data_IF_671326343776
#
_entry.id   IF_671326343776
#
_cell.length_a   1.000
_cell.length_b   1.000
_cell.length_c   1.000
_cell.angle_alpha   90.00
_cell.angle_beta   90.00
_cell.angle_gamma   90.00
#
_symmetry.space_group_name_H-M   'P 1'
#
loop_
_entity.id
_entity.type
_entity.pdbx_description
1 polymer ?
#
# COMPACT_ATOMS: atom_id res chain seq x y z
N UNK A 1 -11.17 63.91 -42.62
CA UNK A 1 -11.89 62.44 -42.34
C UNK A 1 -10.18 62.28 -42.39
N UNK A 2 -10.22 61.21 -40.96
CA UNK A 2 -9.20 60.78 -40.23
C UNK A 2 -8.83 59.28 -40.85
N UNK A 3 -7.98 58.92 -41.69
CA UNK A 3 -7.65 57.41 -41.57
C UNK A 3 -6.87 56.88 -40.77
N UNK A 4 -7.61 56.08 -39.75
CA UNK A 4 -7.14 55.55 -39.01
C UNK A 4 -6.10 54.35 -39.43
N UNK A 5 -4.77 54.34 -39.36
CA UNK A 5 -3.93 53.37 -40.09
C UNK A 5 -4.21 52.11 -38.95
N UNK A 6 -4.09 51.14 -39.43
CA UNK A 6 -4.34 49.87 -38.56
C UNK A 6 -2.88 49.58 -38.31
N UNK A 7 -2.21 49.48 -37.21
CA UNK A 7 -1.27 48.27 -37.10
C UNK A 7 -1.40 46.63 -37.87
N UNK A 8 -0.01 46.36 -38.79
CA UNK A 8 0.05 45.34 -38.94
C UNK A 8 1.02 44.20 -38.29
N UNK A 9 -0.03 43.32 -37.88
CA UNK A 9 0.28 41.95 -37.09
C UNK A 9 1.70 41.60 -37.68
N UNK A 10 3.16 41.66 -36.50
CA UNK A 10 4.04 41.63 -36.92
C UNK A 10 4.14 40.03 -36.92
N UNK A 11 4.64 39.71 -38.01
CA UNK A 11 4.98 38.30 -38.93
C UNK A 11 6.57 37.64 -38.13
N UNK A 12 6.51 37.20 -36.76
CA UNK A 12 7.73 36.92 -36.17
C UNK A 12 7.39 35.84 -35.88
N UNK A 13 6.42 34.75 -35.68
CA UNK A 13 6.39 33.89 -34.82
C UNK A 13 8.25 32.90 -35.65
N UNK A 14 8.61 32.85 -35.39
CA UNK A 14 10.01 31.93 -35.70
C UNK A 14 8.70 30.20 -35.74
N UNK A 15 8.91 29.81 -36.61
CA UNK A 15 8.66 28.37 -36.91
C UNK A 15 9.42 27.61 -36.45
N UNK A 16 9.84 26.81 -34.58
CA UNK A 16 10.32 26.48 -34.36
C UNK A 16 10.35 24.97 -34.48
N UNK A 17 10.87 24.60 -35.83
CA UNK A 17 10.80 23.23 -36.29
C UNK A 17 10.54 22.17 -36.09
N UNK A 18 9.38 21.66 -36.20
CA UNK A 18 8.51 20.61 -35.77
C UNK A 18 9.62 19.33 -34.97
N UNK A 19 10.93 19.31 -36.02
CA UNK A 19 11.98 18.30 -35.83
C UNK A 19 12.46 18.74 -34.31
N UNK A 20 12.66 20.21 -33.86
CA UNK A 20 13.29 19.98 -33.15
C UNK A 20 12.28 20.06 -31.39
N UNK A 21 11.35 20.48 -31.76
CA UNK A 21 10.10 19.97 -30.54
C UNK A 21 9.92 18.77 -30.69
N UNK A 22 9.98 17.74 -31.29
CA UNK A 22 10.08 16.13 -31.72
C UNK A 22 11.45 16.07 -30.26
N UNK A 23 12.25 16.57 -31.04
CA UNK A 23 13.04 16.03 -30.23
C UNK A 23 13.58 16.82 -28.52
N UNK A 24 13.01 17.70 -28.29
CA UNK A 24 12.26 18.00 -26.74
C UNK A 24 11.88 17.32 -26.42
N UNK A 25 10.81 16.79 -26.95
CA UNK A 25 9.23 15.74 -26.74
C UNK A 25 9.95 14.85 -26.04
N UNK A 26 11.10 13.85 -26.88
CA UNK A 26 11.51 12.63 -26.60
C UNK A 26 12.63 12.90 -25.49
N UNK A 27 13.10 14.02 -25.60
CA UNK A 27 14.43 13.94 -24.43
C UNK A 27 13.02 14.28 -22.95
N UNK A 28 12.52 15.17 -23.10
CA UNK A 28 11.53 15.05 -21.86
C UNK A 28 10.78 13.77 -21.38
N UNK A 29 10.33 13.00 -22.26
CA UNK A 29 9.92 11.98 -21.93
C UNK A 29 10.99 10.50 -21.44
N UNK A 30 11.86 10.53 -22.12
CA UNK A 30 12.97 9.44 -21.77
C UNK A 30 13.70 10.10 -19.82
N UNK A 31 13.69 11.45 -19.84
CA UNK A 31 14.02 12.06 -18.39
C UNK A 31 12.62 11.40 -17.57
N UNK A 32 11.63 11.23 -18.00
CA UNK A 32 10.62 11.45 -16.84
C UNK A 32 10.58 9.95 -17.02
N UNK A 33 10.47 8.87 -17.97
CA UNK A 33 10.76 7.58 -17.76
C UNK A 33 12.21 6.94 -17.19
N UNK A 34 13.10 8.03 -17.04
CA UNK A 34 14.45 7.09 -16.38
C UNK A 34 13.94 7.39 -14.87
N UNK A 35 13.42 8.96 -14.72
CA UNK A 35 12.79 9.63 -13.13
C UNK A 35 11.82 8.47 -12.78
N UNK A 36 11.06 7.70 -13.22
CA UNK A 36 9.99 6.94 -13.10
C UNK A 36 10.81 5.18 -12.46
N UNK A 37 11.98 5.62 -13.24
CA UNK A 37 12.56 4.11 -13.23
C UNK A 37 13.20 4.34 -11.64
N UNK A 38 14.08 5.23 -11.62
CA UNK A 38 14.52 5.51 -10.48
C UNK A 38 14.11 5.50 -9.00
N UNK A 39 12.61 6.10 -8.88
CA UNK A 39 12.08 7.02 -7.61
C UNK A 39 11.33 5.67 -7.97
N UNK A 40 11.16 4.59 -8.80
CA UNK A 40 10.43 3.32 -8.16
C UNK A 40 10.56 3.04 -6.98
N UNK A 41 10.17 2.52 -6.22
CA UNK A 41 10.83 2.10 -4.72
C UNK A 41 10.85 0.69 -5.33
N UNK A 42 12.03 0.12 -5.26
CA UNK A 42 12.66 -1.18 -5.32
C UNK A 42 11.68 -1.98 -3.65
N UNK A 43 10.77 -1.84 -4.42
CA UNK A 43 10.28 -3.27 -2.81
C UNK A 43 10.57 -4.39 -3.42
N UNK A 44 11.71 -4.90 -3.18
CA UNK A 44 12.01 -6.38 -2.59
C UNK A 44 10.76 -6.40 -2.30
N UNK A 45 10.17 -7.50 -3.09
CA UNK A 45 8.83 -8.30 -2.05
C UNK A 45 9.22 -9.32 -1.42
N UNK A 46 9.44 -8.50 0.01
CA UNK A 46 9.94 -8.86 1.80
C UNK A 46 9.06 -9.56 1.75
N UNK A 47 8.58 -10.52 2.30
CA UNK A 47 7.75 -11.30 2.54
C UNK A 47 6.98 -10.44 3.95
N UNK A 48 5.50 -10.49 3.86
CA UNK A 48 4.96 -9.78 4.70
C UNK A 48 4.27 -10.95 5.64
N UNK A 49 4.66 -10.19 7.16
CA UNK A 49 4.14 -11.16 8.51
C UNK A 49 3.35 -10.17 8.87
N UNK A 50 2.39 -11.28 9.78
CA UNK A 50 1.32 -10.52 10.81
C UNK A 50 2.16 -10.20 12.25
N UNK A 51 1.49 -9.06 12.51
CA UNK A 51 2.07 -8.49 14.14
C UNK A 51 1.08 -8.71 14.95
N UNK A 52 0.66 -9.49 15.48
CA UNK A 52 -0.77 -9.83 16.33
C UNK A 52 -0.36 -9.42 17.86
N UNK A 53 -1.01 -8.29 18.18
CA UNK A 53 -0.97 -7.69 19.53
C UNK A 53 -2.21 -8.33 20.53
N UNK A 54 -1.95 -8.57 21.52
CA UNK A 54 -2.96 -9.39 22.46
C UNK A 54 -3.19 -8.28 23.57
N UNK A 55 -3.14 -7.44 23.38
CA UNK A 55 -2.71 -6.00 24.90
C UNK A 55 -1.77 -6.36 25.68
N UNK A 56 -1.78 -5.55 26.54
CA UNK A 56 -0.49 -5.59 27.76
C UNK A 56 0.91 -5.59 27.52
N UNK A 57 1.26 -5.29 25.75
CA UNK A 57 2.96 -5.31 25.48
C UNK A 57 2.83 -7.04 24.95
N UNK A 58 2.39 -7.65 24.61
CA UNK A 58 2.25 -8.95 23.98
C UNK A 58 2.13 -9.35 22.98
N UNK A 59 3.30 -9.13 21.93
CA UNK A 59 3.11 -9.46 20.34
C UNK A 59 3.27 -11.01 19.57
N UNK A 60 2.77 -11.06 18.94
CA UNK A 60 3.49 -12.16 18.39
C UNK A 60 3.54 -12.54 16.59
N UNK A 61 4.33 -12.64 16.68
CA UNK A 61 5.02 -11.99 14.44
C UNK A 61 4.61 -13.62 14.09
N UNK A 62 3.36 -13.53 13.03
CA UNK A 62 3.37 -15.20 11.97
C UNK A 62 3.27 -14.88 10.60
N UNK A 63 4.30 -15.50 10.35
CA UNK A 63 4.70 -15.55 8.71
C UNK A 63 3.59 -15.64 7.97
N UNK A 64 3.53 -15.05 6.97
CA UNK A 64 2.20 -15.21 5.83
C UNK A 64 2.51 -16.45 4.74
N UNK A 65 3.88 -16.72 4.98
CA UNK A 65 4.91 -18.06 3.33
C UNK A 65 4.05 -19.20 3.81
N UNK A 66 2.73 -20.09 5.30
CA UNK A 66 2.41 -20.86 4.84
C UNK A 66 1.30 -20.65 5.25
N UNK A 67 0.32 -21.42 4.86
CA UNK A 67 -0.95 -21.63 5.16
C UNK A 67 -1.38 -22.56 6.85
N UNK A 68 -1.50 -21.83 7.66
CA UNK A 68 -2.17 -22.11 8.84
C UNK A 68 -3.26 -21.45 9.74
N UNK A 69 -3.73 -22.38 10.84
CA UNK A 69 -4.68 -21.89 11.73
C UNK A 69 -4.36 -21.90 12.99
N UNK A 70 -4.34 -20.79 13.69
CA UNK A 70 -3.77 -19.92 14.60
C UNK A 70 -5.02 -19.67 15.71
N UNK A 71 -5.48 -20.53 16.56
CA UNK A 71 -6.52 -20.77 17.63
C UNK A 71 -5.49 -19.81 18.96
N UNK A 72 -6.30 -18.66 19.52
CA UNK A 72 -5.72 -17.92 20.71
C UNK A 72 -6.66 -17.63 21.63
N UNK A 73 -6.61 -18.60 22.92
CA UNK A 73 -7.38 -18.03 24.06
C UNK A 73 -7.04 -16.50 24.60
N UNK A 74 -7.85 -15.38 24.42
CA UNK A 74 -7.82 -14.51 25.19
C UNK A 74 -8.70 -14.25 26.11
N UNK A 75 -8.91 -14.54 27.14
CA UNK A 75 -9.50 -14.30 28.47
C UNK A 75 -10.62 -15.30 28.28
N UNK A 76 -12.27 -14.57 27.72
CA UNK A 76 -13.16 -15.25 27.58
C UNK A 76 -13.66 -15.55 26.66
N UNK A 77 -12.68 -15.23 25.25
CA UNK A 77 -12.60 -15.71 23.85
C UNK A 77 -11.82 -16.21 23.18
N UNK A 78 -12.18 -17.05 22.43
CA UNK A 78 -11.51 -17.68 21.22
C UNK A 78 -11.15 -17.10 19.91
N UNK A 79 -9.88 -16.25 19.99
CA UNK A 79 -9.83 -15.77 18.27
C UNK A 79 -9.08 -16.57 17.18
N UNK A 80 -9.71 -17.08 16.28
CA UNK A 80 -9.27 -18.03 15.22
C UNK A 80 -8.71 -16.68 14.29
N UNK A 81 -7.67 -16.77 14.05
CA UNK A 81 -6.37 -16.34 12.84
C UNK A 81 -6.23 -17.33 12.05
N UNK A 82 -6.89 -17.08 10.38
CA UNK A 82 -6.56 -18.08 9.58
C UNK A 82 -5.85 -17.45 8.53
N UNK A 83 -4.53 -18.23 8.22
CA UNK A 83 -3.46 -17.68 6.77
C UNK A 83 -3.77 -18.88 6.06
N UNK A 84 -4.23 -17.84 4.68
CA UNK A 84 -4.53 -18.48 3.70
C UNK A 84 -3.37 -17.95 1.78
N UNK A 85 -3.15 -18.33 1.55
CA UNK A 85 -2.53 -18.17 0.33
C UNK A 85 -1.97 -16.41 -0.02
N UNK A 86 -1.24 -16.37 1.39
CA UNK A 86 -0.65 -15.45 1.53
C UNK A 86 -1.25 -13.68 2.26
N UNK A 87 -2.28 -14.12 2.66
CA UNK A 87 -3.27 -13.85 3.59
C UNK A 87 -3.87 -14.01 4.91
N UNK A 88 -4.10 -13.13 5.93
CA UNK A 88 -4.54 -13.32 6.88
C UNK A 88 -6.00 -12.77 7.36
N UNK A 89 -6.71 -13.49 7.76
CA UNK A 89 -8.52 -12.78 8.31
C UNK A 89 -8.65 -13.92 9.67
N UNK A 90 -9.26 -12.63 9.99
CA UNK A 90 -10.53 -14.01 11.49
C UNK A 90 -11.31 -14.60 10.85
N UNK A 91 -11.42 -15.81 11.19
CA UNK A 91 -11.97 -16.67 11.14
C UNK A 91 -13.00 -17.23 12.57
N UNK A 92 -14.39 -17.41 12.33
CA UNK A 92 -15.21 -18.20 13.34
C UNK A 92 -15.12 -17.83 14.71
N UNK A 93 -14.49 -16.56 14.70
CA UNK A 93 -14.22 -16.15 16.09
C UNK A 93 -15.03 -15.40 17.19
N UNK A 94 -15.38 -16.28 18.40
CA UNK A 94 -16.22 -15.99 19.27
C UNK A 94 -17.28 -14.97 20.34
N UNK A 95 -16.26 -13.93 18.91
CA UNK A 95 -16.94 -12.42 19.52
C UNK A 95 -18.42 -12.79 19.10
N UNK A 96 -18.96 -11.31 20.07
CA UNK A 96 -20.27 -11.45 19.90
C UNK A 96 -21.30 -10.70 18.87
N UNK A 97 -19.76 -9.58 18.33
CA UNK A 97 -20.38 -9.05 17.26
C UNK A 97 -20.20 -9.28 15.56
N UNK A 98 -19.13 -10.20 15.70
CA UNK A 98 -18.47 -11.00 14.47
C UNK A 98 -17.90 -9.68 13.59
N UNK A 99 -17.91 -8.79 14.42
CA UNK A 99 -17.03 -7.41 13.54
C UNK A 99 -15.48 -7.33 13.01
N UNK A 100 -15.05 -8.55 13.71
CA UNK A 100 -13.52 -8.88 12.80
C UNK A 100 -13.89 -10.05 11.79
N UNK A 101 -14.39 -10.20 11.47
CA UNK A 101 -14.87 -10.77 10.26
C UNK A 101 -14.80 -10.45 9.53
N UNK A 102 -15.72 -9.22 9.35
CA UNK A 102 -15.72 -8.43 8.55
C UNK A 102 -14.70 -7.29 7.72
N UNK A 103 -13.44 -7.50 8.07
CA UNK A 103 -12.33 -6.93 7.62
C UNK A 103 -11.78 -7.95 6.79
N UNK A 104 -11.84 -9.01 6.82
CA UNK A 104 -11.75 -9.78 5.64
C UNK A 104 -10.52 -10.27 5.38
N UNK A 105 -10.15 -10.08 4.16
CA UNK A 105 -8.83 -11.13 4.01
C UNK A 105 -7.69 -9.97 4.41
N UNK A 106 -6.61 -9.64 4.88
CA UNK A 106 -5.47 -8.93 4.42
C UNK A 106 -4.34 -8.67 4.11
N UNK A 107 -3.94 -8.86 2.93
CA UNK A 107 -2.83 -9.05 2.02
C UNK A 107 -1.71 -8.05 1.67
N UNK A 108 -1.94 -6.68 1.99
CA UNK A 108 -1.31 -5.44 1.99
C UNK A 108 -0.67 -5.19 3.14
N UNK A 109 0.64 -4.32 2.80
CA UNK A 109 1.47 -3.70 3.82
C UNK A 109 0.58 -2.86 4.90
N UNK A 110 0.71 -2.70 6.06
CA UNK A 110 -0.10 -1.47 6.52
C UNK A 110 -1.55 -1.76 6.75
N UNK A 111 -2.21 -2.92 6.03
CA UNK A 111 -3.59 -3.27 6.20
C UNK A 111 -3.24 -3.96 7.96
N UNK A 112 -5.00 -4.04 8.02
CA UNK A 112 -4.96 -3.91 9.82
C UNK A 112 -6.26 -4.55 9.91
N UNK A 113 -6.54 -5.08 10.93
CA UNK A 113 -8.21 -5.75 12.07
C UNK A 113 -7.90 -5.81 13.10
N UNK A 114 -8.79 -5.35 13.76
CA UNK A 114 -9.27 -5.48 14.93
C UNK A 114 -10.29 -6.63 15.85
N UNK A 115 -10.08 -7.12 16.61
CA UNK A 115 -10.75 -7.69 17.29
C UNK A 115 -11.15 -7.09 18.71
N UNK A 116 -12.15 -5.90 18.75
CA UNK A 116 -12.41 -5.31 19.94
C UNK A 116 -12.50 -5.76 21.14
N UNK A 117 -13.66 -6.88 21.25
CA UNK A 117 -13.94 -7.82 22.84
C UNK A 117 -13.06 -8.42 22.87
N UNK A 118 -12.12 -9.05 21.93
CA UNK A 118 -11.22 -9.83 22.62
C UNK A 118 -9.54 -9.23 23.24
N UNK A 119 -9.34 -7.70 22.58
CA UNK A 119 -8.39 -7.09 22.57
C UNK A 119 -7.71 -7.12 21.55
N UNK A 120 -7.69 -7.99 20.81
CA UNK A 120 -6.80 -8.51 19.58
C UNK A 120 -6.73 -7.21 18.38
N UNK A 121 -4.98 -7.00 18.12
CA UNK A 121 -4.72 -6.28 16.80
C UNK A 121 -4.52 -7.23 16.12
N UNK A 122 -3.83 -6.93 14.38
CA UNK A 122 -3.38 -7.21 13.61
C UNK A 122 -2.89 -6.66 12.58
N UNK A 123 -2.01 -6.37 12.38
CA UNK A 123 -1.47 -5.49 11.84
C UNK A 123 -0.54 -6.15 10.56
N UNK A 124 -0.60 -5.95 9.57
CA UNK A 124 0.57 -6.65 8.26
C UNK A 124 2.11 -5.53 7.98
N UNK A 125 3.54 -6.15 8.35
CA UNK A 125 4.45 -5.32 7.93
C UNK A 125 5.23 -6.25 7.22
N UNK A 126 6.55 -5.48 6.72
CA UNK A 126 7.67 -6.34 6.18
C UNK A 126 8.16 -7.10 7.33
N UNK A 127 8.52 -8.47 7.30
CA UNK A 127 8.99 -9.36 7.86
C UNK A 127 9.86 -8.82 8.66
N UNK A 128 11.24 -7.60 8.33
CA UNK A 128 12.01 -6.85 9.10
C UNK A 128 11.64 -5.87 10.01
N UNK A 129 10.41 -5.76 9.87
CA UNK A 129 9.81 -4.68 10.51
C UNK A 129 8.63 -5.35 12.01
N UNK A 130 8.19 -6.36 11.55
CA UNK A 130 7.29 -6.75 12.42
C UNK A 130 8.58 -7.95 13.41
N UNK A 131 9.24 -8.37 12.86
CA UNK A 131 10.59 -8.66 13.74
C UNK A 131 11.23 -7.78 14.83
N UNK A 132 11.37 -6.48 14.15
CA UNK A 132 11.61 -5.66 15.32
C UNK A 132 10.71 -5.15 16.25
N UNK A 133 9.44 -5.22 15.83
CA UNK A 133 8.35 -5.12 16.83
C UNK A 133 7.80 -6.36 17.96
N UNK A 134 8.36 -7.26 17.76
CA UNK A 134 8.25 -8.37 19.11
C UNK A 134 8.60 -7.90 20.15
#
# INVERSE_FOLDING_TARGET
>A
MSTRKQPRPAKGAKRLSWKANLLFAAVILTAAALLVLLLRPRSKAEPLAAVVDFGGGITEVLPLDKDYDYLYDVGSYVVHLQVKDGTISFQDSQCPDHVCEQFGQLSEEGAWAACVPAGVYVKLAPLSEAEAAS
#
